data_IF_855417333507
#
_entry.id   IF_855417333507
#
_cell.length_a   1.000
_cell.length_b   1.000
_cell.length_c   1.000
_cell.angle_alpha   90.00
_cell.angle_beta   90.00
_cell.angle_gamma   90.00
#
_symmetry.space_group_name_H-M   'P 1'
#
loop_
_entity.id
_entity.type
_entity.pdbx_description
1 polymer ?
#
# COMPACT_ATOMS: atom_id res chain seq x y z
N UNK A 1 14.31 12.17 11.39
CA UNK A 1 13.36 12.40 11.25
C UNK A 1 12.84 13.47 12.19
N UNK A 2 11.48 14.22 11.72
CA UNK A 2 11.02 15.46 11.87
C UNK A 2 9.78 14.68 13.15
N UNK A 3 9.97 15.21 14.08
CA UNK A 3 8.89 15.42 15.09
C UNK A 3 7.10 16.21 14.52
N UNK A 4 6.32 15.38 14.84
CA UNK A 4 5.27 16.38 14.29
C UNK A 4 5.10 17.65 15.06
N UNK A 5 5.59 17.99 16.37
CA UNK A 5 5.59 18.97 17.37
C UNK A 5 4.15 19.36 18.21
N UNK A 6 3.05 17.99 17.87
CA UNK A 6 1.91 18.24 18.16
C UNK A 6 1.44 16.72 19.16
N UNK A 7 0.51 16.44 20.00
CA UNK A 7 -0.24 15.36 20.37
C UNK A 7 -0.54 14.42 19.06
N UNK A 8 -1.34 13.36 18.87
CA UNK A 8 -1.97 12.18 17.62
C UNK A 8 -3.50 13.56 17.86
N UNK A 9 -3.74 13.65 16.22
CA UNK A 9 -4.75 14.03 16.13
C UNK A 9 -5.93 13.51 16.55
N UNK A 10 -7.08 14.22 17.19
CA UNK A 10 -8.55 13.32 17.24
C UNK A 10 -9.29 14.30 16.04
N UNK A 11 -9.78 16.00 16.34
CA UNK A 11 -10.33 17.01 16.16
C UNK A 11 -9.82 17.18 14.70
N UNK A 12 -10.91 18.06 13.89
CA UNK A 12 -11.04 18.14 12.47
C UNK A 12 -9.50 19.66 12.65
N UNK A 13 -9.24 20.35 13.98
CA UNK A 13 -8.66 21.39 14.04
C UNK A 13 -7.06 20.60 14.00
N UNK A 14 -7.03 19.19 14.67
CA UNK A 14 -6.04 18.50 15.04
C UNK A 14 -5.20 17.98 13.71
N UNK A 15 -6.52 17.57 12.81
CA UNK A 15 -5.49 17.16 11.38
C UNK A 15 -5.33 18.12 10.68
N UNK A 16 -6.17 19.40 10.45
CA UNK A 16 -5.53 20.31 10.02
C UNK A 16 -4.60 21.21 10.24
N UNK A 17 -4.29 21.52 11.48
CA UNK A 17 -3.22 21.55 11.76
C UNK A 17 -1.40 20.98 11.69
N UNK A 18 -1.77 19.77 11.67
CA UNK A 18 -1.07 18.64 11.24
C UNK A 18 -0.74 18.65 9.39
N UNK A 19 -1.69 19.11 8.60
CA UNK A 19 -1.72 19.40 7.26
C UNK A 19 -1.09 20.43 6.56
N UNK A 20 -1.19 21.46 7.43
CA UNK A 20 -0.95 23.13 7.54
C UNK A 20 0.92 22.95 7.91
N UNK A 21 1.47 22.00 8.81
CA UNK A 21 2.79 21.98 9.43
C UNK A 21 3.43 21.05 7.86
N UNK A 22 3.00 20.24 6.73
CA UNK A 22 3.46 19.36 6.22
C UNK A 22 3.78 20.43 5.04
N UNK A 23 2.35 20.97 4.81
CA UNK A 23 2.24 21.63 3.78
C UNK A 23 3.01 23.21 3.70
N UNK A 24 3.64 23.55 4.71
CA UNK A 24 4.56 24.54 4.59
C UNK A 24 5.58 24.29 4.25
N UNK A 25 6.21 23.26 4.02
CA UNK A 25 7.27 23.05 3.62
C UNK A 25 7.64 23.40 2.27
N UNK A 26 8.61 24.32 1.49
CA UNK A 26 8.50 24.31 0.30
C UNK A 26 8.71 23.79 -0.68
N UNK A 27 9.75 22.25 -0.31
CA UNK A 27 10.22 21.71 -1.16
C UNK A 27 8.68 20.54 -1.50
N UNK A 28 8.32 20.54 -0.87
CA UNK A 28 6.89 19.85 -1.05
C UNK A 28 5.69 20.53 -1.53
N UNK A 29 5.58 21.92 -1.86
CA UNK A 29 5.11 22.54 -2.48
C UNK A 29 5.50 23.24 -3.85
N UNK A 30 6.94 22.85 -3.89
CA UNK A 30 7.18 22.75 -5.32
C UNK A 30 7.27 21.34 -6.16
N UNK A 31 7.10 20.40 -5.22
CA UNK A 31 6.90 19.09 -5.61
C UNK A 31 5.24 19.00 -6.54
N UNK A 32 4.47 19.78 -5.67
CA UNK A 32 2.68 19.65 -5.77
C UNK A 32 2.73 20.30 -6.94
N UNK A 33 3.77 21.31 -7.23
CA UNK A 33 3.58 22.59 -8.45
C UNK A 33 4.25 21.68 -9.64
N UNK A 34 5.10 20.79 -9.67
CA UNK A 34 5.54 20.32 -10.83
C UNK A 34 5.09 19.64 -11.81
N UNK A 35 4.04 18.83 -11.12
CA UNK A 35 3.41 17.32 -12.02
C UNK A 35 2.17 17.72 -11.20
N UNK A 36 1.05 16.37 -11.55
CA UNK A 36 -0.27 16.42 -11.10
C UNK A 36 0.37 14.91 -10.15
N UNK A 37 -0.72 15.16 -9.55
CA UNK A 37 -1.17 13.68 -8.32
C UNK A 37 -2.00 12.96 -8.31
N UNK A 38 -1.91 11.75 -8.22
CA UNK A 38 -2.77 10.64 -8.14
C UNK A 38 -2.21 10.34 -6.42
N UNK A 39 -3.65 10.59 -5.98
CA UNK A 39 -3.07 10.09 -4.53
C UNK A 39 -4.40 9.09 -3.77
N UNK A 40 -4.02 8.57 -2.92
CA UNK A 40 -4.91 7.64 -2.35
C UNK A 40 -4.41 7.67 -0.54
N UNK A 41 -5.14 7.54 0.49
CA UNK A 41 -4.73 7.48 2.01
C UNK A 41 -4.28 5.98 2.20
N UNK A 42 -3.08 5.97 3.44
CA UNK A 42 -3.30 4.75 3.84
C UNK A 42 -4.04 4.72 5.26
N UNK A 43 -3.28 4.08 6.64
CA UNK A 43 -3.84 4.33 7.88
C UNK A 43 -3.19 5.39 8.38
N UNK A 44 -2.79 6.17 8.72
CA UNK A 44 -2.01 7.80 9.71
C UNK A 44 -2.77 8.61 9.12
N UNK A 45 -3.48 8.69 7.98
CA UNK A 45 -4.22 9.90 7.81
C UNK A 45 -5.39 9.94 8.59
N UNK A 46 -5.88 8.70 9.23
CA UNK A 46 -6.86 8.93 10.55
C UNK A 46 -6.31 8.44 11.69
N UNK A 47 -5.66 7.14 11.44
CA UNK A 47 -5.50 6.23 12.93
C UNK A 47 -4.46 5.02 12.61
N UNK A 48 -3.62 4.63 13.30
CA UNK A 48 -2.31 3.69 12.73
C UNK A 48 -3.54 2.51 12.78
N UNK A 49 -3.24 1.28 11.65
CA UNK A 49 -3.72 0.25 11.28
C UNK A 49 -5.26 -0.11 11.58
N UNK A 50 -5.91 1.19 11.20
CA UNK A 50 -7.88 1.45 11.36
C UNK A 50 -8.03 0.42 10.54
N UNK A 51 -9.67 -0.26 10.68
CA UNK A 51 -9.82 -0.72 9.96
C UNK A 51 -11.50 -0.46 9.89
N UNK A 52 -11.85 -0.40 8.69
CA UNK A 52 -13.20 0.13 8.21
C UNK A 52 -13.52 1.42 9.74
N UNK A 53 -14.91 0.79 10.26
CA UNK A 53 -15.22 2.15 12.00
C UNK A 53 -14.64 1.25 12.99
N UNK A 54 -13.58 0.66 13.04
CA UNK A 54 -12.56 0.40 14.36
C UNK A 54 -11.28 1.26 13.97
N UNK A 55 -10.44 1.52 15.34
CA UNK A 55 -9.24 2.18 15.91
C UNK A 55 -8.43 1.03 16.33
N UNK A 56 -7.45 0.64 15.80
CA UNK A 56 -6.30 0.06 16.89
C UNK A 56 -6.50 0.09 18.34
N UNK A 57 -6.57 0.62 19.08
CA UNK A 57 -6.83 1.28 20.13
C UNK A 57 -7.73 1.26 21.18
N UNK A 58 -9.16 0.61 20.44
CA UNK A 58 -10.10 0.15 20.94
C UNK A 58 -10.89 1.31 21.57
N UNK A 59 -10.97 2.67 20.62
CA UNK A 59 -11.81 3.30 20.75
C UNK A 59 -13.11 2.80 20.72
N UNK A 60 -14.30 3.78 21.62
CA UNK A 60 -15.70 3.53 20.84
C UNK A 60 -15.82 3.72 19.36
N UNK A 61 -16.72 2.93 18.80
CA UNK A 61 -16.73 2.91 17.26
C UNK A 61 -17.33 4.14 16.94
N UNK A 62 -18.77 4.80 17.73
CA UNK A 62 -19.06 6.39 17.76
C UNK A 62 -18.30 7.22 17.67
N UNK A 63 -17.11 7.30 18.59
CA UNK A 63 -15.69 8.25 18.81
C UNK A 63 -14.70 8.19 17.75
N UNK A 64 -14.90 6.82 17.17
CA UNK A 64 -13.75 6.75 15.69
C UNK A 64 -14.34 6.96 14.41
N UNK A 65 -15.79 6.89 14.29
CA UNK A 65 -16.18 7.59 13.17
C UNK A 65 -16.27 8.87 13.15
N UNK A 66 -16.67 9.76 14.15
CA UNK A 66 -16.37 11.25 14.57
C UNK A 66 -14.57 11.96 14.20
N UNK A 67 -13.66 11.12 14.62
CA UNK A 67 -12.39 10.89 14.10
C UNK A 67 -12.14 10.84 12.93
N UNK A 68 -12.63 9.81 12.02
CA UNK A 68 -12.76 9.41 10.88
C UNK A 68 -13.48 11.13 10.16
N UNK A 69 -14.52 11.02 10.35
CA UNK A 69 -14.76 11.99 9.76
C UNK A 69 -14.19 13.04 9.80
N UNK A 70 -13.32 13.88 10.54
CA UNK A 70 -12.86 14.67 10.70
C UNK A 70 -11.38 14.36 9.98
N UNK A 71 -10.84 13.62 9.94
CA UNK A 71 -9.65 12.95 9.33
C UNK A 71 -9.87 13.06 7.67
N UNK A 72 -10.90 12.76 7.14
CA UNK A 72 -11.43 12.41 5.66
C UNK A 72 -11.71 13.93 5.74
N UNK A 73 -12.27 14.86 5.91
CA UNK A 73 -12.43 16.00 5.66
C UNK A 73 -11.42 16.91 5.74
N UNK A 74 -10.05 17.05 6.28
CA UNK A 74 -9.34 17.10 6.40
C UNK A 74 -7.82 17.06 5.28
N UNK A 75 -7.87 15.69 5.30
CA UNK A 75 -7.30 15.16 3.79
C UNK A 75 -8.16 15.66 2.59
N UNK A 76 -9.37 15.65 2.43
CA UNK A 76 -9.74 16.01 1.03
C UNK A 76 -9.82 18.11 1.04
N UNK A 77 -9.25 18.57 2.18
CA UNK A 77 -9.23 20.08 1.96
C UNK A 77 -7.73 20.03 1.64
N UNK A 78 -7.12 19.12 1.76
CA UNK A 78 -5.49 19.32 1.78
C UNK A 78 -4.61 18.52 0.88
N UNK A 79 -5.66 17.52 -0.09
CA UNK A 79 -4.79 16.91 -0.80
C UNK A 79 -5.86 17.33 -2.45
N UNK A 80 -4.89 17.17 -3.54
CA UNK A 80 -5.03 17.41 -4.51
C UNK A 80 -5.73 16.75 -5.65
N UNK A 81 -7.19 16.27 -4.84
CA UNK A 81 -8.41 15.77 -5.02
C UNK A 81 -9.25 16.40 -5.67
N UNK A 82 -10.47 15.72 -6.77
CA UNK A 82 -11.42 15.82 -7.55
C UNK A 82 -12.54 16.26 -7.03
N UNK A 83 -13.64 17.21 -7.15
CA UNK A 83 -14.49 17.54 -6.23
C UNK A 83 -15.87 16.09 -6.25
N UNK A 84 -15.53 15.00 -6.78
CA UNK A 84 -16.62 14.46 -6.92
C UNK A 84 -16.08 13.06 -5.76
N UNK A 85 -14.67 13.25 -5.11
CA UNK A 85 -14.65 13.17 -4.40
C UNK A 85 -14.88 13.45 -2.41
N UNK A 86 -15.26 14.56 -2.38
CA UNK A 86 -16.00 15.36 -1.64
C UNK A 86 -16.30 14.74 -0.66
N UNK A 87 -16.06 14.48 0.74
CA UNK A 87 -16.49 13.39 1.83
C UNK A 87 -18.11 13.74 2.53
N UNK A 88 -19.13 12.79 2.70
CA UNK A 88 -19.98 12.82 3.19
C UNK A 88 -20.08 12.40 4.48
N UNK A 89 -20.01 13.21 5.30
CA UNK A 89 -19.18 12.01 6.70
C UNK A 89 -18.14 11.63 6.68
N UNK A 90 -18.84 10.59 7.32
CA UNK A 90 -17.52 9.47 8.00
C UNK A 90 -17.04 8.63 5.93
N UNK A 91 -17.84 9.02 5.35
CA UNK A 91 -17.32 8.53 3.96
C UNK A 91 -17.15 9.16 3.07
N UNK A 92 -16.00 8.63 2.10
CA UNK A 92 -15.21 9.13 1.00
C UNK A 92 -15.08 8.23 -0.03
N UNK A 93 -15.55 8.49 -1.35
CA UNK A 93 -14.94 7.74 -2.52
C UNK A 93 -13.66 7.94 -2.88
N UNK A 94 -12.68 7.87 -2.72
CA UNK A 94 -11.33 7.61 -3.16
C UNK A 94 -10.57 7.00 -3.91
N UNK A 95 -11.59 5.63 -3.89
CA UNK A 95 -11.20 4.71 -5.21
C UNK A 95 -11.82 4.92 -6.61
N UNK A 96 -11.04 5.07 -7.56
CA UNK A 96 -11.44 5.33 -8.94
C UNK A 96 -10.28 4.77 -10.02
N UNK A 97 -9.93 5.08 -11.34
CA UNK A 97 -9.19 5.13 -12.53
C UNK A 97 -8.95 6.31 -12.93
N UNK A 98 -8.29 6.02 -13.45
CA UNK A 98 -6.84 7.44 -14.40
C UNK A 98 -6.74 7.28 -15.45
N UNK A 99 -7.14 7.07 -16.36
CA UNK A 99 -6.36 6.89 -17.76
C UNK A 99 -5.53 7.49 -18.52
N UNK A 100 -4.36 6.99 -19.17
CA UNK A 100 -3.24 7.63 -19.51
C UNK A 100 -3.28 7.31 -21.03
N UNK A 101 -4.30 7.72 -21.58
CA UNK A 101 -4.34 7.51 -23.09
C UNK A 101 -4.50 5.92 -23.38
N UNK A 102 -4.12 4.92 -24.31
CA UNK A 102 -3.81 3.95 -23.89
C UNK A 102 -2.55 3.31 -23.65
N UNK A 103 -2.28 3.98 -23.24
CA UNK A 103 -0.92 3.14 -22.63
C UNK A 103 -1.11 2.93 -21.00
N UNK A 104 -2.03 3.23 -20.29
CA UNK A 104 -1.55 3.10 -18.76
C UNK A 104 -3.29 3.36 -18.21
N UNK A 105 -3.75 2.55 -17.50
CA UNK A 105 -5.02 2.46 -16.62
C UNK A 105 -3.98 2.28 -15.04
N UNK A 106 -4.68 3.51 -14.02
CA UNK A 106 -4.39 3.16 -12.97
C UNK A 106 -5.53 3.09 -12.62
N UNK A 107 -5.56 1.86 -11.27
CA UNK A 107 -6.65 1.77 -10.62
C UNK A 107 -6.50 2.01 -9.28
N UNK A 108 -6.89 3.49 -8.55
CA UNK A 108 -6.54 3.54 -7.19
C UNK A 108 -7.19 3.44 -6.32
N UNK A 109 -6.92 2.23 -5.50
CA UNK A 109 -7.29 1.87 -4.49
C UNK A 109 -7.93 2.40 -2.85
N UNK A 110 -8.95 1.90 -2.27
CA UNK A 110 -8.71 2.03 -0.60
C UNK A 110 -8.35 0.96 -0.16
N UNK A 111 -7.82 0.57 0.28
CA UNK A 111 -7.79 -0.10 1.35
C UNK A 111 -7.66 -0.30 2.93
N UNK A 112 -8.78 1.10 3.37
CA UNK A 112 -8.83 0.93 4.77
C UNK A 112 -9.78 1.04 5.15
N UNK A 113 -11.12 1.72 4.55
CA UNK A 113 -12.42 1.93 4.75
C UNK A 113 -13.54 1.42 4.96
N UNK A 114 -13.27 0.06 3.68
CA UNK A 114 -14.28 -0.73 3.82
C UNK A 114 -13.62 -2.39 4.13
N UNK A 115 -12.42 -2.23 4.83
CA UNK A 115 -11.48 -3.51 4.86
C UNK A 115 -12.67 -4.49 6.02
N UNK A 116 -12.38 -5.97 5.85
CA UNK A 116 -12.95 -6.34 7.23
C UNK A 116 -11.96 -6.11 8.09
N UNK A 117 -12.32 -6.00 9.51
CA UNK A 117 -11.49 -6.31 10.61
C UNK A 117 -10.10 -7.02 10.30
N UNK A 118 -9.59 -6.74 11.16
CA UNK A 118 -8.20 -7.42 11.24
C UNK A 118 -8.59 -8.87 12.23
N UNK A 119 -7.68 -9.95 11.29
CA UNK A 119 -8.53 -11.01 12.40
C UNK A 119 -7.05 -11.56 13.28
N UNK A 120 -7.77 -12.22 14.23
CA UNK A 120 -6.86 -12.52 15.48
C UNK A 120 -5.52 -11.10 15.85
N UNK A 121 -7.27 -10.20 16.31
CA UNK A 121 -6.48 -9.19 16.80
C UNK A 121 -5.48 -9.41 18.21
N UNK A 122 -4.55 -8.92 18.77
CA UNK A 122 -3.86 -9.07 20.18
C UNK A 122 -4.84 -8.96 20.81
N UNK A 123 -4.61 -10.00 22.34
CA UNK A 123 -5.26 -10.19 23.14
C UNK A 123 -6.46 -9.21 23.89
N UNK A 124 -5.30 -8.11 24.30
CA UNK A 124 -5.74 -6.79 24.93
C UNK A 124 -6.10 -5.09 23.78
N UNK A 125 -6.43 -5.82 22.59
CA UNK A 125 -6.49 -4.95 21.45
C UNK A 125 -8.12 -5.54 20.96
N UNK A 126 -8.76 -4.70 20.62
CA UNK A 126 -10.13 -4.94 20.16
C UNK A 126 -9.80 -4.82 18.46
N UNK A 127 -8.86 -3.90 17.99
CA UNK A 127 -8.09 -4.00 16.53
C UNK A 127 -6.85 -3.87 15.93
N UNK A 128 -6.50 -3.60 15.37
CA UNK A 128 -5.38 -3.08 15.17
C UNK A 128 -4.75 -4.59 14.45
N UNK A 129 -3.25 -4.28 14.14
CA UNK A 129 -2.34 -5.28 13.30
C UNK A 129 -2.27 -6.63 14.38
N UNK A 130 -1.65 -7.71 14.16
CA UNK A 130 -1.27 -8.32 15.05
C UNK A 130 0.01 -9.24 13.73
N UNK A 131 0.98 -10.06 14.28
CA UNK A 131 1.64 -11.00 13.90
C UNK A 131 1.20 -12.48 14.18
N UNK A 132 0.46 -13.32 13.38
CA UNK A 132 0.11 -14.35 13.64
C UNK A 132 0.21 -15.79 13.34
N UNK A 133 0.87 -17.02 13.91
CA UNK A 133 1.06 -18.14 12.85
C UNK A 133 -0.72 -18.68 12.33
N UNK A 134 -0.53 -18.85 11.23
CA UNK A 134 -2.11 -18.89 10.37
C UNK A 134 -2.65 -20.17 10.68
N UNK A 135 -1.69 -21.37 11.46
CA UNK A 135 -2.76 -22.47 11.79
C UNK A 135 -3.19 -22.36 13.32
N UNK A 136 -2.79 -21.48 13.89
CA UNK A 136 -3.39 -20.37 14.59
C UNK A 136 -4.85 -19.39 14.62
N UNK A 137 -5.39 -18.82 13.50
CA UNK A 137 -5.73 -18.04 12.82
C UNK A 137 -6.75 -18.82 12.34
N UNK A 138 -7.80 -19.34 12.64
CA UNK A 138 -8.72 -19.60 11.57
C UNK A 138 -9.89 -18.76 11.08
N UNK A 139 -9.40 -17.89 11.73
CA UNK A 139 -10.79 -16.78 11.01
C UNK A 139 -9.92 -15.86 10.20
N UNK A 140 -8.30 -16.05 9.80
CA UNK A 140 -7.39 -15.89 8.27
C UNK A 140 -7.93 -15.65 6.92
N UNK A 141 -8.35 -17.18 6.39
CA UNK A 141 -8.70 -17.57 5.21
C UNK A 141 -10.16 -17.37 5.29
N UNK A 142 -10.73 -17.16 6.35
CA UNK A 142 -12.29 -16.93 5.88
C UNK A 142 -12.72 -16.16 4.45
N UNK A 143 -13.58 -17.01 3.77
CA UNK A 143 -14.05 -16.62 1.92
C UNK A 143 -14.66 -14.80 2.10
N UNK A 144 -15.48 -14.97 3.21
CA UNK A 144 -16.09 -13.50 3.02
C UNK A 144 -15.43 -12.48 3.69
N UNK A 145 -14.14 -12.49 3.64
CA UNK A 145 -13.08 -11.32 4.66
C UNK A 145 -12.52 -10.85 2.95
N UNK A 146 -12.41 -9.24 3.03
CA UNK A 146 -11.80 -8.61 1.88
C UNK A 146 -11.32 -7.65 2.47
N UNK A 147 -10.28 -7.02 1.49
CA UNK A 147 -9.00 -5.88 1.94
C UNK A 147 -10.21 -4.63 1.29
N UNK A 148 -10.70 -5.14 0.58
CA UNK A 148 -11.36 -3.40 -0.21
C UNK A 148 -13.17 -3.34 -0.18
N UNK A 149 -13.48 -3.92 0.68
CA UNK A 149 -15.14 -4.14 0.63
C UNK A 149 -15.50 -4.96 -1.21
N UNK A 150 -16.75 -5.72 -0.65
CA UNK A 150 -17.56 -6.44 -1.67
C UNK A 150 -17.83 -5.15 -2.89
N UNK A 151 -18.13 -4.07 -2.73
CA UNK A 151 -18.50 -3.29 -3.86
C UNK A 151 -17.04 -2.43 -4.57
N UNK A 152 -16.20 -2.19 -3.89
CA UNK A 152 -14.78 -2.21 -4.55
C UNK A 152 -14.28 -3.14 -5.29
N UNK A 153 -14.28 -4.77 -4.46
CA UNK A 153 -14.08 -5.66 -6.11
C UNK A 153 -14.74 -5.82 -7.06
N UNK A 154 -16.30 -5.64 -6.79
CA UNK A 154 -16.57 -5.64 -8.38
C UNK A 154 -16.40 -4.51 -9.03
N UNK A 155 -16.26 -3.13 -8.82
CA UNK A 155 -15.61 -1.92 -9.16
C UNK A 155 -14.46 -2.77 -9.64
N UNK A 156 -13.68 -3.11 -9.01
CA UNK A 156 -12.14 -2.84 -9.45
C UNK A 156 -11.95 -4.43 -10.77
N UNK A 157 -12.95 -5.45 -10.02
CA UNK A 157 -13.18 -6.10 -11.77
C UNK A 157 -13.90 -5.41 -13.14
N UNK A 158 -14.64 -5.74 -12.92
CA UNK A 158 -15.40 -4.19 -14.15
C UNK A 158 -14.18 -3.43 -14.27
N UNK A 159 -13.51 -2.31 -13.81
CA UNK A 159 -12.70 -1.73 -14.35
C UNK A 159 -11.49 -2.61 -15.04
N UNK A 160 -11.05 -3.45 -14.60
CA UNK A 160 -9.60 -4.18 -15.15
C UNK A 160 -10.63 -5.00 -16.60
N UNK A 161 -11.91 -5.26 -16.98
CA UNK A 161 -12.67 -6.19 -17.54
C UNK A 161 -12.68 -5.04 -18.72
N UNK A 162 -12.59 -3.84 -18.53
CA UNK A 162 -12.86 -2.86 -19.49
C UNK A 162 -12.02 -1.98 -19.52
N UNK A 163 -10.40 -2.25 -19.02
CA UNK A 163 -9.26 -1.56 -19.64
C UNK A 163 -8.90 -2.06 -21.20
N UNK A 164 -8.12 -0.51 -21.76
CA UNK A 164 -8.07 -0.85 -22.89
C UNK A 164 -6.37 -0.53 -23.55
N UNK A 165 -6.03 -0.03 -21.79
CA UNK A 165 -4.94 -0.07 -21.93
C UNK A 165 -3.60 -0.49 -22.00
N UNK A 166 -2.34 -0.16 -22.14
CA UNK A 166 -1.50 -1.70 -22.12
C UNK A 166 -0.92 -2.36 -21.31
N UNK A 167 -0.84 -1.33 -20.04
CA UNK A 167 -0.78 -1.72 -18.99
C UNK A 167 -1.41 -1.29 -17.63
N UNK A 168 -2.11 -2.29 -16.61
CA UNK A 168 -2.50 -1.93 -16.00
C UNK A 168 -2.22 -1.58 -14.19
N UNK A 169 -2.15 -0.36 -13.41
CA UNK A 169 -1.04 -0.04 -12.71
C UNK A 169 -2.07 0.24 -11.12
N UNK A 170 -2.20 -0.78 -10.19
CA UNK A 170 -3.07 -0.90 -9.05
C UNK A 170 -2.17 -0.47 -7.99
N UNK A 171 -2.57 1.03 -7.64
CA UNK A 171 -2.34 2.23 -6.51
C UNK A 171 -2.78 1.68 -5.85
N UNK A 172 -2.33 1.34 -4.99
CA UNK A 172 -2.35 0.56 -2.89
C UNK A 172 -1.44 0.98 -2.49
N UNK A 173 -2.09 1.22 -1.13
CA UNK A 173 -1.31 1.48 0.12
C UNK A 173 -0.07 0.47 0.83
N UNK A 174 -0.25 -1.13 0.87
CA UNK A 174 0.16 -1.57 1.97
C UNK A 174 0.39 -3.30 0.97
N UNK A 175 1.80 -3.88 1.03
CA UNK A 175 2.31 -4.85 0.35
C UNK A 175 1.41 -6.30 0.07
N UNK A 176 1.31 -6.21 -0.74
CA UNK A 176 0.42 -7.25 -1.56
C UNK A 176 1.01 -8.78 -1.78
N UNK A 177 2.29 -9.16 -1.96
CA UNK A 177 2.75 -9.92 -1.95
C UNK A 177 3.22 -11.01 -0.30
N UNK A 178 2.97 -12.63 0.02
CA UNK A 178 2.93 -13.02 0.94
C UNK A 178 4.66 -12.61 1.65
N UNK A 179 4.33 -12.47 2.66
CA UNK A 179 5.62 -12.24 3.45
C UNK A 179 5.81 -13.25 4.90
N UNK A 180 5.73 -14.62 4.59
CA UNK A 180 6.01 -15.06 5.95
C UNK A 180 7.22 -14.26 6.90
N UNK A 181 7.17 -14.38 7.79
CA UNK A 181 8.23 -13.60 9.46
C UNK A 181 8.67 -14.70 10.31
N UNK A 182 8.07 -15.93 9.74
CA UNK A 182 8.49 -17.23 10.51
C UNK A 182 9.82 -18.10 9.81
N UNK A 183 10.88 -18.15 10.24
CA UNK A 183 12.34 -18.65 10.09
C UNK A 183 11.64 -20.40 9.51
N UNK A 184 11.55 -21.04 9.26
CA UNK A 184 11.66 -22.50 8.89
C UNK A 184 10.02 -23.16 8.57
N UNK A 185 9.40 -24.46 9.40
CA UNK A 185 8.62 -24.56 9.31
C UNK A 185 7.34 -23.99 9.78
N UNK A 186 6.59 -24.19 9.18
CA UNK A 186 5.01 -23.17 8.97
C UNK A 186 5.40 -21.68 8.44
N UNK A 187 4.10 -21.27 8.77
CA UNK A 187 3.46 -19.65 8.64
C UNK A 187 3.59 -18.42 9.56
N UNK A 188 3.82 -17.41 9.50
CA UNK A 188 3.17 -16.09 10.44
C UNK A 188 3.11 -15.50 9.21
N UNK A 189 1.82 -14.51 9.59
CA UNK A 189 1.01 -13.43 8.58
C UNK A 189 1.00 -12.18 9.70
N UNK A 190 1.38 -10.86 8.79
CA UNK A 190 0.72 -9.33 9.69
C UNK A 190 -0.45 -9.47 8.91
N UNK A 191 -0.96 -9.01 10.01
CA UNK A 191 -2.35 -9.58 9.77
C UNK A 191 -2.99 -7.86 9.34
N UNK A 192 -2.58 -7.04 8.89
CA UNK A 192 -2.95 -5.91 8.24
C UNK A 192 -2.99 -5.42 7.01
N UNK A 193 -1.50 -6.07 6.65
CA UNK A 193 -1.38 -6.16 4.91
C UNK A 193 -2.04 -6.98 4.20
N UNK A 194 -2.48 -7.70 3.08
CA UNK A 194 -2.69 -8.94 2.12
C UNK A 194 -2.42 -10.17 2.68
N UNK A 195 -1.73 -10.20 3.64
CA UNK A 195 -1.69 -11.62 4.35
C UNK A 195 -2.75 -11.51 5.44
N UNK A 196 -3.25 -11.03 6.13
CA UNK A 196 -4.48 -10.72 6.65
C UNK A 196 -6.10 -10.82 5.85
N UNK A 197 -5.25 -10.99 4.51
CA UNK A 197 -7.00 -11.41 3.44
C UNK A 197 -6.41 -12.07 2.89
N UNK A 198 -6.10 -13.35 3.00
CA UNK A 198 -5.55 -14.18 1.78
C UNK A 198 -6.74 -14.27 0.65
N UNK A 199 -8.04 -14.83 1.00
CA UNK A 199 -9.07 -15.08 0.20
C UNK A 199 -9.71 -13.86 -1.01
N UNK A 200 -9.59 -12.86 -0.22
CA UNK A 200 -9.44 -11.65 -0.97
C UNK A 200 -8.31 -11.63 -2.02
N UNK A 201 -7.38 -11.81 -1.79
CA UNK A 201 -5.60 -11.66 -2.60
C UNK A 201 -6.01 -12.79 -3.68
N UNK A 202 -6.54 -13.92 -3.24
CA UNK A 202 -6.87 -14.84 -4.14
C UNK A 202 -8.08 -14.38 -4.92
N UNK A 203 -9.19 -14.06 -5.07
CA UNK A 203 -9.94 -13.72 -6.00
C UNK A 203 -9.24 -12.47 -6.68
N UNK A 204 -8.55 -11.41 -6.30
CA UNK A 204 -7.52 -10.28 -7.40
C UNK A 204 -7.02 -11.03 -8.04
N UNK A 205 -6.17 -11.76 -7.44
CA UNK A 205 -5.21 -12.55 -8.68
C UNK A 205 -5.70 -13.59 -9.65
N UNK A 206 -6.91 -14.28 -9.94
CA UNK A 206 -7.53 -14.52 -10.69
C UNK A 206 -8.06 -13.31 -11.46
N UNK A 207 -8.20 -12.31 -11.24
CA UNK A 207 -8.38 -11.36 -12.19
C UNK A 207 -7.14 -10.66 -12.77
N UNK A 208 -6.13 -10.29 -12.20
CA UNK A 208 -5.00 -9.96 -12.67
C UNK A 208 -4.24 -11.02 -13.42
N UNK A 209 -4.89 -12.31 -13.27
CA UNK A 209 -3.91 -13.39 -14.51
C UNK A 209 -4.52 -12.76 -16.25
N UNK A 210 -5.87 -12.60 -16.25
CA UNK A 210 -6.40 -12.10 -17.45
C UNK A 210 -6.04 -10.91 -17.65
N UNK A 211 -5.49 -9.88 -17.23
CA UNK A 211 -5.28 -8.46 -17.21
C UNK A 211 -4.22 -8.23 -17.76
N UNK A 212 -3.96 -7.01 -18.67
CA UNK A 212 -2.56 -7.14 -19.43
C UNK A 212 -1.76 -6.12 -19.23
N UNK A 213 -0.56 -6.97 -18.90
CA UNK A 213 0.96 -6.18 -17.97
C UNK A 213 0.54 -5.64 -16.32
N UNK A 214 0.03 -6.31 -15.35
CA UNK A 214 -0.90 -5.60 -14.20
C UNK A 214 0.56 -5.68 -13.35
N UNK A 215 0.82 -4.32 -12.94
CA UNK A 215 1.60 -3.88 -11.45
C UNK A 215 0.84 -2.97 -10.40
N UNK A 216 1.55 -4.00 -9.39
CA UNK A 216 0.64 -2.91 -8.47
C UNK A 216 2.02 -2.37 -7.59
N UNK A 217 1.46 -1.32 -7.25
CA UNK A 217 2.16 -0.29 -6.39
C UNK A 217 1.76 0.14 -5.25
N UNK A 218 2.64 -0.42 -4.12
CA UNK A 218 2.64 -0.42 -2.63
C UNK A 218 3.79 0.21 -1.97
N UNK A 219 3.53 0.75 -0.98
CA UNK A 219 3.98 1.23 0.37
C UNK A 219 3.64 0.79 1.68
N UNK A 220 3.54 1.39 3.02
CA UNK A 220 2.95 1.29 4.39
C UNK A 220 4.18 0.37 5.13
N UNK A 221 4.67 -0.68 4.48
CA UNK A 221 6.18 -1.05 5.57
C UNK A 221 7.83 -0.60 5.40
N UNK A 222 7.73 1.00 4.83
CA UNK A 222 8.53 1.58 4.73
C UNK A 222 10.26 0.67 4.40
N UNK A 223 10.30 -0.05 3.09
CA UNK A 223 11.12 -0.59 2.61
C UNK A 223 10.86 -0.59 1.02
N UNK A 224 11.88 -0.56 0.44
CA UNK A 224 11.73 -1.10 -1.16
C UNK A 224 11.95 -2.54 -0.96
N UNK A 225 10.59 -2.84 -2.15
CA UNK A 225 10.29 -4.33 -1.99
C UNK A 225 9.71 -3.91 -3.58
N UNK A 226 10.75 -5.70 -4.23
CA UNK A 226 10.68 -5.69 -5.68
C UNK A 226 10.26 -7.01 -5.86
N UNK A 227 8.72 -7.84 -5.72
CA UNK A 227 8.39 -8.96 -5.64
C UNK A 227 7.59 -9.26 -7.06
N UNK A 228 7.43 -10.77 -7.35
CA UNK A 228 6.75 -11.70 -8.29
C UNK A 228 5.23 -11.62 -7.51
N UNK A 229 4.46 -11.39 -7.87
CA UNK A 229 3.01 -11.95 -7.43
C UNK A 229 2.28 -13.73 -7.96
N UNK A 230 2.37 -14.65 -7.21
CA UNK A 230 2.29 -15.74 -7.87
C UNK A 230 1.14 -15.79 -7.20
N UNK A 231 0.28 -16.92 -8.29
CA UNK A 231 -0.81 -17.63 -7.84
C UNK A 231 -0.97 -18.36 -6.58
N UNK A 232 0.14 -18.64 -5.92
CA UNK A 232 0.22 -20.00 -5.27
C UNK A 232 2.22 -19.41 -4.59
N UNK A 233 1.86 -18.90 -3.78
CA UNK A 233 3.02 -18.24 -3.13
C UNK A 233 4.35 -19.88 -2.96
N UNK A 234 3.30 -20.92 -1.82
CA UNK A 234 3.70 -22.19 -1.65
C UNK A 234 4.43 -22.83 -2.72
N UNK A 235 4.20 -22.81 -3.78
CA UNK A 235 4.45 -23.67 -5.18
C UNK A 235 5.20 -23.06 -5.96
N UNK A 236 6.86 -23.38 -6.03
CA UNK A 236 7.96 -22.86 -6.98
C UNK A 236 7.14 -22.55 -8.10
N UNK A 237 6.75 -23.89 -9.07
CA UNK A 237 6.73 -23.55 -9.96
C UNK A 237 5.17 -22.90 -10.95
N UNK A 238 4.05 -22.23 -9.26
CA UNK A 238 2.96 -21.64 -9.67
C UNK A 238 2.97 -20.21 -10.96
N UNK A 239 2.54 -20.12 -11.38
CA UNK A 239 2.69 -19.05 -12.29
C UNK A 239 2.91 -17.37 -11.89
N UNK A 240 3.53 -16.54 -12.31
CA UNK A 240 3.44 -15.12 -11.53
C UNK A 240 2.50 -14.48 -12.93
N UNK A 241 1.60 -13.89 -11.42
CA UNK A 241 0.06 -12.85 -12.64
C UNK A 241 0.48 -11.63 -12.29
N UNK A 242 1.45 -11.27 -11.35
CA UNK A 242 1.84 -9.64 -11.44
C UNK A 242 3.09 -9.23 -10.89
N UNK A 243 3.31 -8.01 -11.35
CA UNK A 243 4.86 -7.47 -10.59
C UNK A 243 4.10 -6.52 -9.46
N UNK A 244 5.16 -6.72 -8.35
CA UNK A 244 4.75 -5.87 -7.25
C UNK A 244 6.18 -5.36 -6.90
N UNK A 245 5.64 -3.53 -6.58
CA UNK A 245 6.88 -2.69 -6.61
C UNK A 245 6.42 -1.63 -5.26
N UNK A 246 7.11 -1.94 -4.46
CA UNK A 246 6.92 -1.48 -2.62
C UNK A 246 7.76 -0.20 -2.33
N UNK A 247 7.17 0.90 -2.35
CA UNK A 247 8.31 2.05 -1.99
C UNK A 247 8.37 2.30 -0.66
N UNK A 248 9.46 2.49 -0.27
CA UNK A 248 9.63 2.68 1.20
C UNK A 248 9.23 4.18 1.77
N UNK A 249 9.26 4.68 2.63
CA UNK A 249 8.91 5.78 3.57
C UNK A 249 10.38 7.05 2.93
N UNK A 250 9.80 8.55 2.72
CA UNK A 250 10.02 9.47 2.79
C UNK A 250 10.58 9.90 4.39
N UNK A 251 10.79 9.86 5.24
CA UNK A 251 11.29 9.92 6.94
C UNK A 251 10.97 8.88 7.71
N UNK A 252 10.06 7.52 7.76
CA UNK A 252 9.64 7.16 8.30
C UNK A 252 10.89 5.78 9.02
N UNK A 253 11.35 5.12 9.78
CA UNK A 253 12.06 3.69 10.12
C UNK A 253 11.05 2.55 9.76
N UNK A 254 11.45 1.76 8.91
CA UNK A 254 11.16 0.30 9.36
C UNK A 254 11.38 -0.64 9.76
N UNK A 255 11.65 -1.86 10.01
CA UNK A 255 12.26 -2.97 10.55
C UNK A 255 13.74 -2.97 10.14
N UNK A 256 14.37 -3.17 10.91
CA UNK A 256 15.96 -3.15 10.76
C UNK A 256 16.42 -4.45 9.60
N UNK A 257 17.12 -4.04 8.64
CA UNK A 257 17.87 -4.89 7.45
C UNK A 257 18.00 -6.57 7.87
N UNK A 258 18.57 -6.35 9.22
CA UNK A 258 19.04 -7.80 9.64
C UNK A 258 17.79 -8.70 10.12
N UNK A 259 16.94 -7.90 10.89
CA UNK A 259 15.64 -8.93 10.73
C UNK A 259 14.69 -9.19 9.31
N UNK A 260 14.94 -8.26 8.42
CA UNK A 260 14.37 -8.82 7.30
C UNK A 260 15.20 -9.79 6.91
N UNK A 261 16.54 -10.10 6.77
CA UNK A 261 17.34 -10.80 6.16
C UNK A 261 16.97 -12.56 6.88
N UNK A 262 16.55 -12.34 7.71
CA UNK A 262 16.10 -13.71 8.38
C UNK A 262 15.04 -14.29 7.72
N UNK A 263 14.29 -13.33 7.07
CA UNK A 263 12.72 -14.31 6.41
C UNK A 263 12.82 -14.21 4.92
N UNK A 264 13.83 -13.50 4.50
CA UNK A 264 14.27 -13.96 3.01
C UNK A 264 14.39 -15.44 2.31
N UNK A 265 14.99 -16.33 2.79
CA UNK A 265 15.31 -17.65 2.04
C UNK A 265 13.74 -18.29 2.24
N UNK A 266 12.90 -17.65 3.36
CA UNK A 266 11.81 -18.53 3.16
C UNK A 266 10.68 -17.85 2.22
N UNK A 267 11.52 -16.57 1.62
CA UNK A 267 10.11 -15.71 0.92
C UNK A 267 11.01 -15.63 -0.26
N UNK A 268 11.21 -16.87 -1.36
CA UNK A 268 12.02 -16.43 -2.51
C UNK A 268 11.66 -15.87 -3.85
N UNK A 269 9.61 -15.65 -3.48
CA UNK A 269 9.23 -14.75 -4.54
C UNK A 269 9.99 -13.15 -4.43
N UNK A 270 10.02 -12.84 -3.31
CA UNK A 270 10.69 -10.94 -3.17
C UNK A 270 12.27 -11.04 -3.66
N UNK A 271 12.53 -10.43 -4.64
CA UNK A 271 13.61 -10.36 -5.87
C UNK A 271 14.42 -9.55 -4.98
N UNK A 272 13.81 -8.32 -4.25
CA UNK A 272 14.60 -7.14 -2.94
C UNK A 272 13.88 -6.91 -1.89
N UNK A 273 14.09 -6.60 -0.78
CA UNK A 273 14.05 -6.12 0.35
C UNK A 273 14.61 -5.23 0.41
N UNK A 274 14.54 -4.28 0.66
CA UNK A 274 15.70 -3.57 1.26
C UNK A 274 15.33 -1.68 2.15
N UNK A 275 15.54 -2.05 3.81
CA UNK A 275 15.12 -1.12 5.20
C UNK A 275 15.78 0.20 4.96
N UNK A 276 16.94 0.14 4.29
CA UNK A 276 18.54 0.81 5.29
C UNK A 276 18.01 2.26 4.27
N UNK A 277 17.33 2.74 3.19
CA UNK A 277 17.12 3.89 3.00
C UNK A 277 15.79 4.40 2.43
N UNK A 278 15.21 5.32 2.52
CA UNK A 278 14.20 6.05 2.45
C UNK A 278 14.30 7.20 1.01
N UNK A 279 13.56 7.40 0.29
CA UNK A 279 13.40 7.74 -1.14
C UNK A 279 12.07 7.21 -2.11
N UNK A 280 12.31 7.50 -3.17
CA UNK A 280 11.16 7.38 -3.66
C UNK A 280 11.60 6.32 -4.54
N UNK A 281 10.28 5.76 -5.63
CA UNK A 281 10.46 4.50 -6.53
C UNK A 281 10.12 5.62 -8.07
N UNK A 282 11.32 5.39 -8.91
CA UNK A 282 10.82 6.34 -10.24
C UNK A 282 10.51 5.61 -11.66
N UNK A 283 9.37 5.45 -12.06
CA UNK A 283 9.39 4.78 -12.77
C UNK A 283 9.18 5.01 -14.10
N UNK A 284 9.75 4.98 -15.29
CA UNK A 284 9.34 5.09 -16.64
C UNK A 284 8.60 4.10 -17.60
N UNK A 285 7.44 4.36 -18.31
CA UNK A 285 6.28 3.70 -18.45
C UNK A 285 6.43 3.64 -20.36
N UNK A 286 7.22 2.79 -20.87
CA UNK A 286 6.25 3.49 -22.11
C UNK A 286 5.90 1.78 -23.23
N UNK A 287 5.28 1.63 -24.21
CA UNK A 287 4.44 0.49 -24.82
C UNK A 287 4.94 -0.97 -24.63
N UNK A 288 6.32 -1.12 -24.08
CA UNK A 288 7.67 -2.13 -24.62
C UNK A 288 7.81 -2.36 -23.14
N UNK A 289 8.23 -1.57 -22.32
CA UNK A 289 8.07 -2.26 -20.92
C UNK A 289 8.50 -0.38 -20.10
N UNK A 290 8.31 -1.38 -18.48
CA UNK A 290 8.03 -0.45 -17.35
C UNK A 290 9.30 -0.69 -16.91
N UNK A 291 10.08 1.02 -16.69
CA UNK A 291 11.49 0.84 -16.09
C UNK A 291 11.01 1.12 -14.51
N UNK A 292 11.58 0.56 -13.26
CA UNK A 292 11.23 1.39 -11.88
C UNK A 292 12.99 1.04 -11.48
N UNK A 293 13.38 2.60 -11.29
CA UNK A 293 14.48 2.70 -10.38
C UNK A 293 14.32 2.91 -9.03
N UNK A 294 14.80 2.19 -8.10
CA UNK A 294 14.92 2.62 -6.86
C UNK A 294 15.37 3.49 -6.02
N UNK A 295 14.90 4.80 -5.82
CA UNK A 295 15.92 5.92 -5.90
C UNK A 295 16.28 5.98 -4.29
N UNK A 296 17.22 6.13 -3.66
CA UNK A 296 17.64 5.74 -2.22
C UNK A 296 18.25 7.36 -2.00
N UNK A 297 17.93 7.92 -0.81
CA UNK A 297 18.67 9.03 -0.05
C UNK A 297 19.80 8.43 0.80
N UNK A 298 20.80 9.24 0.94
CA UNK A 298 21.87 8.58 1.33
C UNK A 298 21.56 8.95 3.18
N UNK A 299 20.76 10.10 3.14
CA UNK A 299 20.33 10.19 4.96
C UNK A 299 19.31 10.95 4.41
N UNK A 300 18.30 11.19 5.51
CA UNK A 300 17.07 12.12 5.94
C UNK A 300 17.23 12.81 6.75
N UNK A 301 18.56 13.04 7.91
CA UNK A 301 18.64 13.58 8.70
C UNK A 301 19.31 15.00 8.70
N UNK A 302 19.80 15.24 7.08
CA UNK A 302 20.45 16.58 7.03
C UNK A 302 19.39 16.86 5.37
N UNK A 303 19.29 18.28 5.36
CA UNK A 303 18.37 19.26 4.29
C UNK A 303 19.17 18.79 3.12
N UNK A 304 20.60 18.45 2.97
CA UNK A 304 20.97 18.26 1.54
C UNK A 304 21.58 16.92 1.76
N UNK A 305 21.09 15.86 0.82
CA UNK A 305 21.61 14.66 0.82
C UNK A 305 21.74 13.87 -1.02
N UNK A 306 22.83 13.43 -0.95
CA UNK A 306 22.64 12.35 -2.53
C UNK A 306 21.54 11.76 -2.44
N UNK A 307 21.04 11.57 -3.91
CA UNK A 307 20.34 10.39 -3.82
C UNK A 307 20.81 9.68 -5.18
N UNK A 308 20.95 8.57 -4.83
CA UNK A 308 21.43 7.31 -5.92
C UNK A 308 20.09 6.19 -6.28
N UNK A 309 20.91 5.40 -7.22
CA UNK A 309 20.02 4.41 -7.65
C UNK A 309 20.39 3.24 -7.16
N UNK A 310 19.20 2.52 -6.01
CA UNK A 310 19.75 1.45 -5.17
C UNK A 310 19.89 0.07 -6.27
N UNK A 311 18.80 0.33 -7.05
CA UNK A 311 18.58 -1.37 -7.46
C UNK A 311 17.59 -0.34 -8.96
N UNK A 312 17.53 -1.33 -10.04
CA UNK A 312 16.80 -1.01 -10.86
C UNK A 312 16.17 -2.13 -11.52
N UNK A 313 14.89 -2.49 -11.78
CA UNK A 313 13.83 -3.41 -12.37
C UNK A 313 12.94 -2.95 -13.45
N UNK A 314 13.09 -3.92 -14.80
CA UNK A 314 12.47 -4.18 -15.49
C UNK A 314 11.33 -5.04 -15.85
N UNK A 315 10.16 -4.40 -16.25
CA UNK A 315 8.94 -5.44 -16.66
C UNK A 315 8.61 -5.23 -17.99
N UNK A 316 8.58 -6.33 -18.62
CA UNK A 316 8.82 -6.11 -20.09
C UNK A 316 7.08 -6.34 -20.81
N UNK A 317 6.45 -5.66 -21.22
CA UNK A 317 5.43 -5.93 -21.49
C UNK A 317 4.79 -7.44 -22.75
N UNK A 318 4.10 -7.76 -22.39
CA UNK A 318 3.55 -9.41 -22.19
C UNK A 318 4.49 -10.91 -21.74
N UNK A 319 5.74 -10.31 -20.55
CA UNK A 319 5.84 -11.02 -19.74
C UNK A 319 5.49 -10.62 -17.94
N UNK A 320 5.21 -10.92 -16.84
CA UNK A 320 5.03 -10.76 -16.15
C UNK A 320 6.38 -11.02 -14.60
N UNK A 321 6.06 -10.48 -13.97
CA UNK A 321 7.38 -10.77 -13.29
C UNK A 321 8.39 -9.50 -13.45
N UNK A 322 8.92 -9.02 -12.21
CA UNK A 322 10.18 -8.24 -12.51
C UNK A 322 11.57 -8.84 -12.70
N UNK A 323 12.65 -7.84 -14.10
CA UNK A 323 13.57 -8.68 -14.08
C UNK A 323 14.50 -7.67 -13.11
N UNK A 324 15.33 -7.78 -12.66
CA UNK A 324 16.68 -6.81 -12.01
C UNK A 324 17.37 -6.81 -13.37
N UNK A 325 17.80 -5.10 -13.55
CA UNK A 325 18.62 -4.75 -14.43
C UNK A 325 19.76 -4.11 -14.38
#
# INVERSE_FOLDING_TARGET
VRSHGSPEPYSLADYRARYALYKSDPDLQAAHAACPWIATWDDHEVDNDYADDRSEDAMEREAFVERRTAAYRAYYEHMPLPRSMRPEGARMRIHTHVDWGALARFHVLDTRQHRAWQACPRKNRRGGSNTVDIEHCTRLPAPGRSMLGRAQERWLEQSLAEAQAGWNLLAQTTPMAQFDTKPGPGRRAWTDGWDGYPAARQRLFAQLKDSSNPVVLGGDVHSFNASQLKLDFDDPASPVVATELVTTSITSQAWSQERLNRYLPDNPHMLLVDSRFRGYTRVELSARLLRADLRAMETVQQREAACSTLASFVVENGRRGPIRD
#
